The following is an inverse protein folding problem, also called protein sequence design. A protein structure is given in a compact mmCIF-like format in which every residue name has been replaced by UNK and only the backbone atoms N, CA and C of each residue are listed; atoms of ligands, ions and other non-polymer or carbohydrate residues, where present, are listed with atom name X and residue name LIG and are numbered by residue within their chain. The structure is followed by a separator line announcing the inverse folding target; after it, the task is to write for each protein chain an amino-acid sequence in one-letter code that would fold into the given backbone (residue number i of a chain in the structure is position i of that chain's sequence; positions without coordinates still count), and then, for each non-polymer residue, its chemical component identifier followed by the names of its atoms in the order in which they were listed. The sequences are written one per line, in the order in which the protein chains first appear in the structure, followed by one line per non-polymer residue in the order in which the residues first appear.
data_IF_658722190871
#
_entry.id   IF_658722190871
#
_cell.length_a   1.000
_cell.length_b   1.000
_cell.length_c   1.000
_cell.angle_alpha   90.00
_cell.angle_beta   90.00
_cell.angle_gamma   90.00
#
_symmetry.space_group_name_H-M   'P 1'
#
loop_
_entity.id
_entity.type
_entity.pdbx_description
1 polymer ?
#
# COMPACT_ATOMS: atom_id res chain seq x y z
N UNK A 1 10.50 -15.81 -17.24
CA UNK A 1 9.61 -16.98 -17.71
C UNK A 1 8.55 -15.78 -16.69
N UNK A 2 7.19 -15.73 -17.56
CA UNK A 2 5.84 -14.45 -16.96
C UNK A 2 5.67 -14.63 -15.24
N UNK A 3 5.64 -13.61 -15.03
CA UNK A 3 5.27 -13.21 -13.36
C UNK A 3 3.96 -13.74 -13.32
N UNK A 4 3.93 -15.09 -12.40
CA UNK A 4 2.29 -15.36 -11.98
C UNK A 4 1.93 -14.77 -10.98
N UNK A 5 2.36 -13.83 -10.43
CA UNK A 5 1.78 -13.64 -9.01
C UNK A 5 2.50 -12.19 -9.10
N UNK A 6 1.70 -11.05 -8.14
CA UNK A 6 1.61 -9.28 -8.73
C UNK A 6 1.36 -9.12 -7.39
N UNK A 7 2.46 -8.09 -6.61
CA UNK A 7 2.55 -7.66 -5.18
C UNK A 7 1.77 -6.14 -5.35
N UNK A 8 0.97 -5.57 -4.55
CA UNK A 8 0.64 -4.54 -4.31
C UNK A 8 0.60 -3.99 -2.77
N UNK A 9 1.77 -3.14 -2.14
CA UNK A 9 1.84 -2.83 -1.01
C UNK A 9 1.42 -1.38 -1.22
N UNK A 10 -0.08 -0.88 -0.38
CA UNK A 10 -0.07 0.17 -0.26
C UNK A 10 -0.06 0.85 1.12
N UNK A 11 0.92 2.29 1.78
CA UNK A 11 0.86 2.93 3.15
C UNK A 11 -0.11 3.91 2.65
N UNK A 12 -0.95 4.16 3.81
CA UNK A 12 -1.95 4.75 4.23
C UNK A 12 -2.07 5.52 5.16
N UNK A 13 -2.59 6.66 5.56
CA UNK A 13 -2.17 7.52 7.06
C UNK A 13 -3.03 6.60 7.96
N UNK A 14 -4.28 5.49 7.52
CA UNK A 14 -4.28 4.67 8.85
C UNK A 14 -3.76 3.26 8.58
N UNK A 15 -2.60 3.18 7.73
CA UNK A 15 -1.72 1.35 7.61
C UNK A 15 -1.52 0.92 6.57
N UNK A 16 -1.37 0.21 6.52
CA UNK A 16 -0.79 -0.64 5.48
C UNK A 16 -1.68 -1.71 5.12
N UNK A 17 -1.89 -2.39 3.82
CA UNK A 17 -1.80 -3.19 3.02
C UNK A 17 -1.72 -3.40 2.40
N UNK A 18 -1.61 -5.66 1.82
CA UNK A 18 -0.68 -6.36 0.86
C UNK A 18 -2.08 -6.95 0.30
N UNK A 19 -2.08 -6.81 -0.93
CA UNK A 19 -2.96 -7.08 -1.92
C UNK A 19 -1.65 -8.19 -3.05
N UNK A 20 -2.05 -9.69 -2.85
CA UNK A 20 -1.19 -10.40 -3.75
C UNK A 20 -2.40 -11.17 -5.25
N UNK A 21 -2.03 -10.56 -6.35
CA UNK A 21 -2.96 -11.04 -7.09
C UNK A 21 -2.65 -12.02 -8.11
N UNK A 22 -3.88 -12.95 -8.60
CA UNK A 22 -3.11 -13.95 -9.67
C UNK A 22 -3.03 -13.15 -11.42
N UNK A 23 -1.70 -12.63 -11.74
CA UNK A 23 -1.90 -11.90 -12.73
C UNK A 23 -2.72 -13.22 -14.27
N UNK A 24 -2.72 -14.42 -14.22
CA UNK A 24 -3.36 -15.31 -14.93
C UNK A 24 -5.25 -14.74 -14.64
N UNK A 25 -5.57 -15.36 -13.43
CA UNK A 25 -7.07 -15.40 -13.42
C UNK A 25 -7.77 -13.84 -12.89
N UNK A 26 -6.91 -13.47 -12.58
CA UNK A 26 -7.10 -11.51 -12.80
C UNK A 26 -7.74 -11.64 -10.65
N UNK A 27 -7.53 -13.07 -9.86
CA UNK A 27 -7.86 -12.72 -8.65
C UNK A 27 -7.21 -12.66 -7.74
N UNK A 28 -7.70 -12.32 -6.63
CA UNK A 28 -6.78 -11.62 -5.15
C UNK A 28 -6.40 -12.96 -5.24
N UNK A 29 -5.49 -13.77 -4.45
CA UNK A 29 -4.74 -14.74 -3.91
C UNK A 29 -4.87 -14.16 -2.24
N UNK A 30 -3.88 -12.84 -1.67
CA UNK A 30 -3.87 -13.02 -0.38
C UNK A 30 -4.11 -11.66 0.00
N UNK A 31 -4.50 -11.21 0.67
CA UNK A 31 -5.04 -9.80 1.71
C UNK A 31 -4.78 -9.69 2.68
N UNK A 32 -3.60 -8.63 2.83
CA UNK A 32 -3.63 -8.50 4.57
C UNK A 32 -3.24 -6.61 4.85
N UNK A 33 -4.18 -6.40 6.20
CA UNK A 33 -3.73 -5.00 6.31
C UNK A 33 -4.12 -5.50 7.76
N UNK A 34 -2.94 -3.89 7.70
CA UNK A 34 -2.10 -3.34 9.39
C UNK A 34 -2.47 -2.18 9.61
N UNK A 35 -3.37 -2.27 10.73
CA UNK A 35 -3.34 -0.55 11.25
C UNK A 35 -2.42 -0.01 12.03
N UNK A 36 -2.32 1.16 11.77
CA UNK A 36 -1.28 2.09 12.21
C UNK A 36 -1.69 3.06 12.15
N UNK A 37 -2.13 4.08 12.87
CA UNK A 37 -2.20 5.86 12.94
C UNK A 37 -1.24 6.69 12.59
N UNK A 38 -1.32 6.95 11.24
CA UNK A 38 -0.27 8.08 10.93
C UNK A 38 -1.18 9.50 11.16
N UNK A 39 -2.26 9.54 10.68
CA UNK A 39 -3.37 10.53 10.94
C UNK A 39 -3.58 11.86 11.50
N UNK A 40 -3.07 11.45 12.50
CA UNK A 40 -2.92 12.19 13.80
C UNK A 40 -1.71 13.43 13.43
N UNK A 41 -0.88 12.69 13.16
CA UNK A 41 0.55 13.59 12.88
C UNK A 41 0.11 14.43 11.61
N UNK A 42 -0.27 13.79 10.17
CA UNK A 42 -0.26 14.39 9.40
C UNK A 42 -1.57 15.26 8.96
N UNK A 43 -2.45 15.06 9.73
CA UNK A 43 -3.56 16.31 10.02
C UNK A 43 -3.54 17.52 10.56
N UNK A 44 -2.50 17.06 11.98
CA UNK A 44 -2.29 18.29 12.61
C UNK A 44 -0.89 18.99 12.30
N UNK A 45 -0.65 19.01 10.32
CA UNK A 45 0.80 19.34 10.83
C UNK A 45 1.91 19.27 11.42
N UNK A 46 1.82 18.17 11.46
CA UNK A 46 2.76 17.80 12.33
C UNK A 46 3.93 17.01 11.87
N UNK A 47 5.25 17.01 12.07
CA UNK A 47 6.13 15.68 11.19
C UNK A 47 5.49 14.42 12.00
N UNK A 48 5.06 13.46 11.17
CA UNK A 48 4.88 11.76 11.43
C UNK A 48 5.93 11.61 12.67
N UNK A 49 6.10 10.88 13.63
CA UNK A 49 6.54 10.41 14.62
C UNK A 49 7.68 8.98 13.83
N UNK A 50 8.70 9.36 14.21
CA UNK A 50 9.93 8.16 14.28
C UNK A 50 8.95 6.82 14.30
N UNK A 51 8.65 6.85 16.11
CA UNK A 51 7.88 5.86 16.42
C UNK A 51 7.04 5.12 15.10
N UNK A 52 6.47 5.97 14.07
CA UNK A 52 4.96 5.67 13.64
C UNK A 52 6.04 5.05 12.07
N UNK A 53 6.60 5.74 12.26
CA UNK A 53 7.42 5.28 10.74
C UNK A 53 8.30 4.17 10.91
N UNK A 54 8.39 3.22 12.31
CA UNK A 54 9.37 2.12 12.82
C UNK A 54 8.26 1.19 12.95
N UNK A 55 7.25 1.37 13.21
CA UNK A 55 5.86 0.38 12.82
C UNK A 55 5.26 -0.33 11.56
N UNK A 56 5.61 1.25 10.63
CA UNK A 56 5.30 0.85 9.39
C UNK A 56 6.27 0.23 8.51
N UNK A 57 7.46 0.78 9.11
CA UNK A 57 8.65 -0.79 8.72
C UNK A 57 9.03 -1.86 8.68
N UNK A 58 8.43 -2.11 9.95
CA UNK A 58 8.13 -3.47 10.51
C UNK A 58 7.22 -3.82 10.14
N UNK A 59 5.95 -3.78 10.24
CA UNK A 59 4.66 -4.37 9.29
C UNK A 59 5.06 -4.58 7.62
N UNK A 60 5.96 -3.42 6.76
CA UNK A 60 6.48 -3.33 5.54
C UNK A 60 7.69 -4.89 5.57
N UNK A 61 8.34 -5.20 6.72
CA UNK A 61 8.54 -6.13 6.47
C UNK A 61 8.01 -7.29 6.75
N UNK A 62 7.38 -7.79 7.37
CA UNK A 62 6.31 -8.60 7.66
C UNK A 62 5.51 -9.35 6.62
N UNK A 63 5.05 -7.96 5.38
CA UNK A 63 4.65 -8.07 3.97
C UNK A 63 5.37 -8.88 3.43
N UNK A 64 6.70 -8.15 3.20
CA UNK A 64 7.84 -8.77 2.31
C UNK A 64 8.06 -10.32 2.76
N UNK A 65 8.01 -10.78 4.13
CA UNK A 65 8.22 -12.21 4.01
C UNK A 65 6.91 -12.68 3.87
N UNK A 66 5.71 -12.33 3.54
CA UNK A 66 4.46 -13.07 2.73
C UNK A 66 4.55 -12.87 1.13
N UNK A 67 5.04 -11.90 0.97
CA UNK A 67 5.24 -11.73 -0.64
C UNK A 67 6.75 -13.03 -0.92
N UNK A 68 7.65 -13.03 -0.32
CA UNK A 68 8.51 -14.29 -0.32
C UNK A 68 7.99 -15.53 -0.06
N UNK A 69 7.08 -16.05 0.74
CA UNK A 69 6.77 -17.15 1.00
C UNK A 69 5.35 -17.14 -0.04
N UNK A 70 4.87 -16.60 -1.04
CA UNK A 70 4.15 -16.86 -1.91
C UNK A 70 5.34 -17.11 -3.20
N UNK A 71 6.28 -16.67 -2.95
CA UNK A 71 7.66 -16.50 -4.68
C UNK A 71 6.68 -15.27 -5.03
N UNK A 72 6.64 -14.15 -4.57
CA UNK A 72 6.11 -13.01 -5.63
C UNK A 72 7.28 -12.31 -5.50
N UNK A 73 7.73 -12.12 -7.17
CA UNK A 73 9.10 -11.30 -7.43
C UNK A 73 8.94 -10.02 -8.04
N UNK A 74 7.90 -9.77 -8.20
CA UNK A 74 7.05 -8.82 -8.80
C UNK A 74 6.23 -7.64 -8.05
N UNK A 75 6.66 -6.87 -7.42
CA UNK A 75 5.64 -5.83 -6.61
C UNK A 75 6.20 -4.67 -6.57
N UNK A 76 5.04 -3.53 -6.08
CA UNK A 76 5.03 -2.40 -5.69
C UNK A 76 4.68 -2.00 -4.45
N UNK A 77 5.35 -1.13 -4.06
CA UNK A 77 4.80 -0.32 -2.71
C UNK A 77 4.50 1.36 -3.01
N UNK A 78 3.59 1.50 -2.67
CA UNK A 78 2.97 2.99 -2.97
C UNK A 78 2.45 3.69 -1.65
N UNK A 79 2.16 4.98 -1.53
CA UNK A 79 2.34 5.62 -0.72
C UNK A 79 0.63 6.99 -0.83
N UNK A 80 -0.10 7.05 -0.28
CA UNK A 80 -1.19 7.85 0.13
C UNK A 80 -0.88 9.06 -0.70
N UNK A 81 -1.52 9.89 -1.41
CA UNK A 81 -1.26 11.62 -1.29
C UNK A 81 -1.33 12.20 -0.30
N UNK A 82 -2.14 12.18 1.11
CA UNK A 82 -1.95 12.39 2.22
C UNK A 82 -0.68 12.23 2.90
N UNK A 83 0.23 11.11 2.71
CA UNK A 83 1.66 10.88 3.02
C UNK A 83 1.99 11.57 2.39
N UNK A 84 2.24 11.94 1.30
CA UNK A 84 2.96 12.59 0.21
C UNK A 84 3.28 14.26 0.36
N UNK A 85 1.88 14.48 1.00
CA UNK A 85 1.82 15.99 1.68
C UNK A 85 2.24 15.95 2.98
N UNK A 86 3.02 15.25 3.72
CA UNK A 86 3.24 15.49 5.23
C UNK A 86 4.38 16.33 5.30
N UNK A 87 5.19 16.85 5.99
CA UNK A 87 6.17 17.81 6.49
C UNK A 87 7.45 16.91 5.82
N UNK A 88 7.19 15.69 6.57
CA UNK A 88 8.27 14.80 6.29
C UNK A 88 8.42 13.65 5.40
N UNK A 89 7.90 13.76 4.40
CA UNK A 89 7.43 12.59 3.23
C UNK A 89 8.81 12.15 3.14
N UNK A 90 9.85 12.87 2.23
CA UNK A 90 11.55 12.48 2.44
C UNK A 90 11.74 11.95 3.34
N UNK A 91 11.76 11.81 4.46
CA UNK A 91 12.41 11.31 5.61
C UNK A 91 10.99 9.61 5.64
N UNK A 92 10.07 9.82 5.97
CA UNK A 92 9.22 8.55 5.62
C UNK A 92 9.90 7.70 4.38
N UNK A 93 9.70 8.05 3.25
CA UNK A 93 10.24 7.28 1.76
C UNK A 93 11.97 7.13 2.13
N UNK A 94 13.44 7.72 3.09
CA UNK A 94 14.13 7.28 3.59
C UNK A 94 13.99 6.17 4.71
N UNK A 95 13.49 6.23 5.45
CA UNK A 95 13.51 5.40 6.45
C UNK A 95 12.59 3.83 5.90
N UNK A 96 11.53 4.14 5.24
CA UNK A 96 11.57 2.98 4.79
C UNK A 96 11.84 2.48 3.39
N UNK A 97 12.95 2.88 2.98
CA UNK A 97 13.86 2.16 1.68
C UNK A 97 15.14 1.52 2.62
N UNK A 98 15.72 2.18 4.09
CA UNK A 98 16.50 1.48 4.35
C UNK A 98 16.37 0.38 5.08
N UNK A 99 15.30 -0.42 5.59
CA UNK A 99 14.54 -0.78 6.38
C UNK A 99 14.27 -1.90 5.79
N UNK A 100 13.84 -1.81 4.18
CA UNK A 100 13.39 -2.57 3.23
C UNK A 100 13.83 -2.97 1.77
N UNK A 101 14.75 -1.51 1.69
CA UNK A 101 15.18 -1.97 0.35
C UNK A 101 13.89 -1.10 -1.00
N UNK A 102 12.96 -1.22 -0.20
CA UNK A 102 11.53 -1.14 -1.41
C UNK A 102 11.32 0.97 -1.29
N UNK A 103 11.41 1.05 -2.69
CA UNK A 103 11.13 2.66 -3.12
C UNK A 103 9.63 2.72 -3.09
N UNK A 104 9.50 4.10 -2.49
CA UNK A 104 7.58 4.25 -2.32
C UNK A 104 7.44 4.97 -3.14
N UNK A 105 6.42 4.77 -4.71
CA UNK A 105 5.72 5.37 -4.86
C UNK A 105 4.95 6.43 -4.62
N UNK A 106 4.71 7.49 -4.68
CA UNK A 106 3.68 8.25 -4.05
C UNK A 106 2.60 8.67 -5.33
N UNK A 107 1.61 8.03 -4.66
CA UNK A 107 -0.24 8.20 -5.79
C UNK A 107 -0.33 9.73 -5.75
N UNK A 108 -1.04 9.89 -6.78
CA UNK A 108 -1.67 11.69 -7.05
C UNK A 108 -2.82 11.36 -6.38
N UNK A 109 -3.82 12.70 -5.98
CA UNK A 109 -5.04 12.66 -5.31
C UNK A 109 -5.82 12.07 -6.91
N UNK A 110 -5.71 12.25 -7.46
CA UNK A 110 -6.02 12.08 -8.62
C UNK A 110 -5.90 10.63 -9.20
N UNK A 111 -4.91 10.00 -9.20
CA UNK A 111 -4.83 8.21 -9.59
C UNK A 111 -5.17 8.08 -7.91
N UNK A 112 -5.55 8.04 -6.82
CA UNK A 112 -6.21 7.89 -5.94
C UNK A 112 -7.90 7.69 -5.90
N UNK A 113 -8.12 9.15 -6.83
CA UNK A 113 -9.73 9.07 -7.03
C UNK A 113 -9.89 8.09 -8.05
N UNK A 114 -8.90 8.12 -9.05
CA UNK A 114 -9.31 7.42 -10.22
C UNK A 114 -9.51 6.07 -9.85
N UNK A 115 -8.43 5.39 -9.17
CA UNK A 115 -8.66 4.06 -8.48
C UNK A 115 -9.98 3.53 -7.35
N UNK A 116 -10.03 4.68 -6.76
CA UNK A 116 -11.32 4.44 -5.80
C UNK A 116 -12.77 4.27 -6.67
N UNK A 117 -12.87 4.74 -7.94
CA UNK A 117 -14.08 4.80 -9.06
C UNK A 117 -14.18 3.75 -9.19
N UNK A 118 -13.05 3.07 -10.45
CA UNK A 118 -12.88 1.95 -10.44
C UNK A 118 -13.55 0.89 -9.56
N UNK A 119 -13.25 0.89 -8.28
CA UNK A 119 -13.00 0.05 -7.49
C UNK A 119 -14.58 -0.76 -7.22
N UNK A 120 -15.34 0.79 -7.09
CA UNK A 120 -17.04 1.10 -6.96
C UNK A 120 -17.77 0.91 -8.18
N UNK A 121 -16.92 1.18 -9.55
CA UNK A 121 -17.59 0.74 -10.42
C UNK A 121 -17.70 -0.78 -10.97
N UNK A 122 -16.37 -1.75 -10.36
CA UNK A 122 -16.53 -3.07 -10.55
C UNK A 122 -17.70 -3.41 -9.03
N UNK A 123 -17.54 -3.47 -8.22
CA UNK A 123 -18.74 -3.53 -7.25
C UNK A 123 -19.94 -3.29 -7.47
N UNK A 124 -20.46 -2.35 -8.33
CA UNK A 124 -21.53 -1.96 -9.05
C UNK A 124 -22.15 -2.88 -9.90
N UNK A 125 -20.84 -3.41 -10.50
CA UNK A 125 -21.37 -4.06 -11.67
C UNK A 125 -21.67 -5.95 -11.37
N UNK A 126 -20.98 -6.34 -10.31
CA UNK A 126 -20.99 -7.38 -9.89
C UNK A 126 -22.38 -7.53 -9.53
N UNK A 127 -22.71 -6.64 -8.16
CA UNK A 127 -24.46 -6.34 -7.66
C UNK A 127 -25.57 -6.70 -8.88
N UNK A 128 -25.54 -6.10 -9.93
CA UNK A 128 -26.34 -6.44 -10.96
C UNK A 128 -26.12 -7.66 -11.70
N UNK A 129 -25.57 -8.22 -11.69
CA UNK A 129 -25.04 -9.86 -12.11
C UNK A 129 -25.52 -10.73 -11.43
N UNK A 130 -26.01 -10.19 -9.76
CA UNK A 130 -26.48 -11.73 -8.86
C UNK A 130 -27.96 -11.22 -8.79
N UNK A 131 -28.54 -10.59 -9.35
CA UNK A 131 -30.35 -10.24 -9.24
C UNK A 131 -30.73 -10.84 -10.65
#
# INVERSE_FOLDING_TARGET
MAAKYYGVIMVNVQGLELLIVNLKSLKPLEHVKKEINLGDDVYQDQPVKYESVSRVSEALTGFVQILNDYGVTNYKLFGSSALHQAMNSDFIADQLFLHTGMTIEWLSSNEETYFRNQNISIELGNDKQNE
#
